data_IF_352254160722
#
_entry.id   IF_352254160722
#
_cell.length_a   1.000
_cell.length_b   1.000
_cell.length_c   1.000
_cell.angle_alpha   90.00
_cell.angle_beta   90.00
_cell.angle_gamma   90.00
#
_symmetry.space_group_name_H-M   'P 1'
#
loop_
_entity.id
_entity.type
_entity.pdbx_description
1 polymer ?
#
# COMPACT_ATOMS: atom_id res chain seq x y z
N UNK A 1 -1.63 25.81 6.12
CA UNK A 1 -0.31 25.71 5.87
C UNK A 1 -0.08 24.05 5.82
N UNK A 2 0.45 23.70 4.84
CA UNK A 2 1.08 21.61 4.79
C UNK A 2 2.10 21.84 5.68
N UNK A 3 1.45 20.54 6.87
CA UNK A 3 2.51 20.02 8.06
C UNK A 3 3.85 19.12 7.34
N UNK A 4 4.70 19.24 7.78
CA UNK A 4 5.72 18.66 7.73
C UNK A 4 5.47 17.23 7.74
N UNK A 5 5.03 16.41 8.84
CA UNK A 5 4.59 15.69 8.88
C UNK A 5 3.29 14.58 7.72
N UNK A 6 2.43 15.48 7.31
CA UNK A 6 1.69 15.36 6.59
C UNK A 6 2.25 15.34 5.25
N UNK A 7 3.28 16.47 4.34
CA UNK A 7 3.76 16.62 3.63
C UNK A 7 5.27 15.17 3.68
N UNK A 8 5.61 14.42 4.42
CA UNK A 8 6.44 13.29 4.15
C UNK A 8 5.53 11.98 4.00
N UNK A 9 4.02 11.90 5.23
CA UNK A 9 2.87 10.77 4.60
C UNK A 9 2.97 10.92 2.86
N UNK A 10 2.06 12.08 2.55
CA UNK A 10 1.83 12.43 1.50
C UNK A 10 2.98 11.67 0.09
N UNK A 11 4.11 12.04 0.44
CA UNK A 11 5.25 11.94 -0.52
C UNK A 11 5.82 10.42 -0.61
N UNK A 12 5.58 9.66 0.71
CA UNK A 12 5.50 8.02 1.05
C UNK A 12 4.66 7.12 0.15
N UNK A 13 3.63 7.81 0.17
CA UNK A 13 2.41 7.29 -0.65
C UNK A 13 2.34 6.94 -2.00
N UNK A 14 3.13 8.54 -2.39
CA UNK A 14 2.97 8.54 -3.77
C UNK A 14 4.62 7.59 -4.35
N UNK A 15 5.42 7.59 -3.59
CA UNK A 15 6.01 6.69 -3.49
C UNK A 15 5.83 5.41 -3.74
N UNK A 16 4.97 4.67 -2.56
CA UNK A 16 4.66 3.13 -3.30
C UNK A 16 4.44 3.13 -4.85
N UNK A 17 3.22 3.92 -5.62
CA UNK A 17 2.86 3.58 -6.57
C UNK A 17 4.19 4.31 -7.88
N UNK A 18 4.93 4.74 -7.48
CA UNK A 18 6.54 4.79 -8.33
C UNK A 18 6.86 3.69 -8.25
N UNK A 19 7.26 2.91 -6.85
CA UNK A 19 7.71 1.48 -6.97
C UNK A 19 7.09 0.96 -7.94
N UNK A 20 5.62 0.70 -7.78
CA UNK A 20 4.69 -0.37 -8.78
C UNK A 20 5.22 0.25 -10.25
N UNK A 21 5.31 1.42 -10.63
CA UNK A 21 5.51 1.19 -12.01
C UNK A 21 6.59 1.23 -12.61
N UNK A 22 8.02 1.66 -11.53
CA UNK A 22 8.98 1.18 -12.01
C UNK A 22 9.11 -0.46 -11.87
N UNK A 23 8.53 -1.34 -11.12
CA UNK A 23 8.66 -2.30 -11.03
C UNK A 23 7.95 -3.24 -12.58
N UNK A 24 6.84 -2.74 -12.45
CA UNK A 24 5.83 -3.31 -14.44
C UNK A 24 7.47 -2.75 -15.21
N UNK A 25 7.80 -1.45 -15.39
CA UNK A 25 8.50 -1.52 -15.98
C UNK A 25 10.16 -2.23 -16.30
N UNK A 26 10.35 -2.53 -15.09
CA UNK A 26 11.66 -2.63 -14.84
C UNK A 26 11.95 -4.50 -15.32
N UNK A 27 10.86 -5.12 -14.71
CA UNK A 27 10.74 -6.45 -14.84
C UNK A 27 9.40 -7.15 -16.29
N UNK A 28 9.29 -5.89 -17.06
CA UNK A 28 8.42 -5.97 -18.14
C UNK A 28 7.27 -6.78 -17.63
N UNK A 29 6.63 -6.65 -16.48
CA UNK A 29 5.64 -7.92 -16.47
C UNK A 29 4.72 -7.29 -15.27
N UNK A 30 3.48 -7.69 -15.08
CA UNK A 30 2.93 -7.01 -14.23
C UNK A 30 2.74 -8.73 -12.88
N UNK A 31 3.24 -9.25 -12.93
CA UNK A 31 3.29 -10.51 -12.17
C UNK A 31 3.25 -10.21 -10.79
N UNK A 32 2.84 -10.61 -9.79
CA UNK A 32 2.73 -10.56 -8.70
C UNK A 32 2.18 -9.07 -8.02
N UNK A 33 1.49 -8.37 -8.75
CA UNK A 33 0.56 -7.11 -8.50
C UNK A 33 -0.72 -7.20 -8.66
N UNK A 34 -1.40 -6.85 -7.65
CA UNK A 34 -3.28 -6.67 -8.03
C UNK A 34 -3.32 -5.54 -8.39
N UNK A 35 -4.04 -5.87 -9.58
CA UNK A 35 -4.84 -4.55 -10.44
C UNK A 35 -6.40 -4.46 -9.15
N UNK A 36 -6.72 -5.10 -8.68
CA UNK A 36 -7.92 -4.77 -7.92
C UNK A 36 -7.67 -4.04 -6.49
N UNK A 37 -6.48 -4.33 -6.20
CA UNK A 37 -6.04 -2.93 -5.23
C UNK A 37 -6.35 -1.63 -5.71
N UNK A 38 -5.32 -1.41 -7.20
CA UNK A 38 -5.66 -0.41 -7.73
C UNK A 38 -6.84 0.02 -8.34
N UNK A 39 -7.71 -0.82 -8.25
CA UNK A 39 -9.05 -0.58 -8.57
C UNK A 39 -9.61 -0.09 -7.80
N UNK A 40 -9.91 -0.88 -6.59
CA UNK A 40 -10.38 -0.31 -4.94
C UNK A 40 -9.83 1.08 -4.29
N UNK A 41 -8.34 1.44 -4.66
CA UNK A 41 -7.54 2.93 -4.53
C UNK A 41 -8.01 4.00 -5.52
N UNK A 42 -8.52 3.47 -6.76
CA UNK A 42 -9.11 4.19 -7.58
C UNK A 42 -10.74 5.09 -7.31
N UNK A 43 -11.61 4.07 -6.91
CA UNK A 43 -13.00 4.52 -5.91
C UNK A 43 -12.44 4.95 -4.64
N UNK A 44 -11.50 5.26 -3.82
CA UNK A 44 -11.04 5.37 -2.58
C UNK A 44 -10.97 7.18 -3.16
N UNK A 45 -9.88 7.11 -4.41
CA UNK A 45 -9.56 8.39 -4.41
C UNK A 45 -10.83 9.56 -5.04
N UNK A 46 -11.33 8.89 -5.61
CA UNK A 46 -12.80 9.37 -6.74
C UNK A 46 -13.59 9.92 -5.73
N UNK A 47 -14.38 9.23 -4.80
CA UNK A 47 -15.40 9.16 -3.82
C UNK A 47 -14.29 10.34 -2.63
N UNK A 48 -12.96 10.07 -2.41
CA UNK A 48 -12.61 11.21 -1.64
C UNK A 48 -11.90 12.63 -2.04
N UNK A 49 -12.03 12.80 -3.32
CA UNK A 49 -11.50 13.79 -3.91
C UNK A 49 -12.58 14.46 -5.05
N UNK A 50 -14.07 14.44 -4.56
CA UNK A 50 -15.10 15.25 -4.85
C UNK A 50 -14.70 16.82 -4.86
N UNK A 51 -14.30 17.10 -3.86
CA UNK A 51 -13.84 18.60 -3.48
C UNK A 51 -12.65 19.06 -4.97
N UNK A 52 -12.09 18.30 -5.70
CA UNK A 52 -11.15 18.76 -6.54
C UNK A 52 -12.16 19.82 -8.04
N UNK A 53 -13.29 19.10 -7.46
CA UNK A 53 -14.00 19.78 -9.08
C UNK A 53 -14.99 20.95 -8.51
N UNK A 54 -14.74 21.23 -6.73
CA UNK A 54 -15.79 22.56 -6.62
C UNK A 54 -14.68 23.37 -5.38
N UNK A 55 -13.90 23.08 -5.14
CA UNK A 55 -12.91 24.05 -4.46
C UNK A 55 -11.28 24.04 -4.79
N UNK A 56 -11.27 24.80 -5.13
CA UNK A 56 -9.56 25.21 -5.28
C UNK A 56 -9.06 25.77 -3.89
N UNK A 57 -8.22 24.82 -3.11
CA UNK A 57 -7.75 24.87 -1.56
C UNK A 57 -6.62 25.19 -1.97
N UNK A 58 -5.37 24.91 -2.63
CA UNK A 58 -3.99 25.23 -2.73
C UNK A 58 -3.36 24.38 -3.96
N UNK A 59 -2.13 24.81 -4.92
CA UNK A 59 -2.03 24.04 -5.31
C UNK A 59 -1.30 22.63 -5.26
N UNK A 60 -0.65 22.59 -4.00
CA UNK A 60 0.14 21.29 -3.64
C UNK A 60 -0.99 20.50 -3.52
N UNK A 61 -2.06 20.32 -2.63
CA UNK A 61 -3.71 20.01 -2.32
C UNK A 61 -4.19 19.33 -3.81
N UNK A 62 -4.02 20.54 -4.41
CA UNK A 62 -4.86 19.45 -6.07
C UNK A 62 -3.58 19.10 -6.79
N UNK A 63 -2.74 19.48 -6.43
CA UNK A 63 -1.78 18.98 -7.66
C UNK A 63 -1.49 17.33 -7.29
N UNK A 64 -1.82 16.95 -5.91
CA UNK A 64 -1.36 15.88 -5.19
C UNK A 64 -2.76 14.67 -5.50
N UNK A 65 -4.04 15.49 -5.66
CA UNK A 65 -5.07 14.63 -5.63
C UNK A 65 -5.27 13.71 -7.18
N UNK A 66 -4.55 14.53 -7.95
CA UNK A 66 -4.59 14.66 -9.50
C UNK A 66 -3.70 13.60 -10.11
N UNK A 67 -2.04 13.67 -9.01
CA UNK A 67 -0.97 12.36 -8.89
C UNK A 67 -1.75 11.37 -8.66
N UNK A 68 -2.78 11.23 -7.54
CA UNK A 68 -3.36 9.95 -6.47
C UNK A 68 -3.75 9.21 -7.95
N UNK A 69 -5.00 10.00 -8.00
CA UNK A 69 -5.70 9.73 -9.25
C UNK A 69 -5.06 9.05 -10.33
N UNK A 70 -4.29 9.86 -10.75
CA UNK A 70 -3.50 9.92 -12.47
C UNK A 70 -2.56 8.49 -12.24
N UNK A 71 -1.72 8.28 -11.10
CA UNK A 71 -0.92 7.06 -10.53
C UNK A 71 -1.96 5.91 -10.75
N UNK A 72 -2.84 5.70 -10.03
CA UNK A 72 -3.73 4.85 -10.13
C UNK A 72 -4.32 4.53 -11.19
N UNK A 73 -5.01 5.22 -11.93
CA UNK A 73 -5.36 4.99 -13.27
C UNK A 73 -4.80 4.45 -14.25
N UNK A 74 -3.19 4.94 -14.11
CA UNK A 74 -2.44 4.48 -14.90
C UNK A 74 -1.37 3.14 -14.84
N UNK A 75 -1.46 2.79 -13.38
CA UNK A 75 -1.18 1.34 -13.15
C UNK A 75 -2.27 0.72 -13.74
N UNK A 76 -3.58 1.07 -13.54
CA UNK A 76 -4.61 -0.19 -14.22
C UNK A 76 -4.18 -0.63 -15.88
N UNK A 77 -4.34 1.17 -16.55
CA UNK A 77 -3.92 1.40 -17.94
C UNK A 77 -2.71 -0.10 -18.24
N UNK A 78 -2.09 -0.32 -17.52
CA UNK A 78 -0.98 -0.89 -17.83
C UNK A 78 -1.25 -2.32 -17.68
N UNK A 79 -1.59 -2.42 -16.61
CA UNK A 79 -2.33 -4.10 -16.42
C UNK A 79 -3.83 -4.54 -17.24
N UNK A 80 -4.70 -3.41 -17.92
CA UNK A 80 -5.65 -4.48 -18.66
C UNK A 80 -5.56 -3.46 -20.09
N UNK A 81 -4.98 -2.21 -20.23
CA UNK A 81 -4.81 -2.35 -21.68
C UNK A 81 -3.85 -2.42 -22.34
N UNK A 82 -2.75 -1.96 -21.62
CA UNK A 82 -1.37 -2.05 -22.41
C UNK A 82 -0.87 -3.37 -23.19
N UNK A 83 -0.93 -3.57 -24.20
CA UNK A 83 -0.61 -4.34 -25.27
C UNK A 83 0.50 -5.25 -25.13
N UNK A 84 1.87 -4.67 -24.40
CA UNK A 84 3.19 -5.45 -23.89
C UNK A 84 3.02 -5.94 -22.06
N UNK A 85 2.10 -5.41 -21.73
CA UNK A 85 2.00 -5.54 -20.33
C UNK A 85 0.95 -6.48 -19.85
N UNK A 86 -0.29 -6.34 -20.39
CA UNK A 86 -1.75 -7.20 -20.24
C UNK A 86 -1.23 -8.46 -20.45
N UNK A 87 -0.73 -8.96 -21.38
CA UNK A 87 -0.72 -10.14 -21.09
C UNK A 87 0.23 -11.30 -19.86
N UNK A 88 0.71 -10.44 -19.10
CA UNK A 88 1.30 -10.57 -17.92
C UNK A 88 0.90 -11.23 -16.56
N UNK A 89 -0.65 -10.08 -16.87
CA UNK A 89 -1.47 -9.91 -15.58
C UNK A 89 -2.37 -11.46 -15.59
N UNK A 90 -2.32 -12.03 -14.25
CA UNK A 90 -3.44 -13.48 -14.64
C UNK A 90 -3.78 -12.91 -13.17
N UNK A 91 -5.25 -12.52 -13.84
CA UNK A 91 -6.61 -12.18 -12.83
C UNK A 91 -7.27 -13.64 -12.17
N UNK A 92 -6.72 -14.82 -12.95
CA UNK A 92 -7.71 -16.16 -12.49
C UNK A 92 -7.32 -16.82 -11.73
N UNK A 93 -5.51 -17.13 -11.55
CA UNK A 93 -4.67 -17.54 -10.70
C UNK A 93 -4.29 -16.34 -9.54
N UNK A 94 -3.71 -15.73 -10.09
CA UNK A 94 -3.02 -15.07 -9.17
C UNK A 94 -4.14 -13.85 -8.15
N UNK A 95 -4.43 -13.05 -8.44
CA UNK A 95 -5.23 -12.11 -8.35
C UNK A 95 -6.53 -12.59 -8.25
N UNK A 96 -6.61 -13.52 -7.42
CA UNK A 96 -8.44 -14.60 -7.77
C UNK A 96 -9.03 -13.52 -6.08
N UNK A 97 -8.45 -12.73 -5.21
CA UNK A 97 -9.31 -12.28 -3.83
C UNK A 97 -10.44 -11.15 -4.08
N UNK A 98 -11.87 -11.93 -4.18
CA UNK A 98 -13.11 -10.75 -3.92
C UNK A 98 -13.48 -9.91 -3.67
N UNK A 99 -12.35 -9.10 -3.97
CA UNK A 99 -12.25 -7.19 -3.76
C UNK A 99 -13.75 -6.60 -3.75
N UNK A 100 -14.46 -6.92 -4.89
CA UNK A 100 -15.76 -6.69 -4.49
C UNK A 100 -16.60 -6.84 -3.01
N UNK A 101 -16.42 -7.19 -2.14
CA UNK A 101 -17.34 -7.43 -0.62
C UNK A 101 -16.83 -6.50 -0.01
N UNK A 102 -15.12 -5.31 -0.15
CA UNK A 102 -14.66 -4.98 0.42
C UNK A 102 -15.73 -3.71 0.46
N UNK A 103 -16.24 -3.32 -0.36
CA UNK A 103 -17.41 -2.45 -0.89
C UNK A 103 -18.42 -2.56 -0.25
N UNK A 104 -19.17 -3.26 -0.18
CA UNK A 104 -20.37 -3.71 1.12
C UNK A 104 -19.85 -3.02 2.63
N UNK A 105 -18.80 -4.06 3.18
CA UNK A 105 -17.98 -3.30 4.27
C UNK A 105 -17.83 -2.14 4.38
N UNK A 106 -17.08 -1.40 3.53
CA UNK A 106 -16.80 0.19 3.67
C UNK A 106 -18.30 1.08 4.19
N UNK A 107 -19.55 0.34 3.65
CA UNK A 107 -20.24 0.93 3.26
C UNK A 107 -21.27 1.12 5.26
N UNK A 108 -21.21 0.13 5.16
CA UNK A 108 -21.61 -0.74 6.81
C UNK A 108 -20.46 0.07 8.14
N UNK A 109 -19.69 -0.17 7.90
CA UNK A 109 -18.58 0.68 8.78
C UNK A 109 -18.76 2.11 8.51
N UNK A 110 -19.10 2.77 7.59
CA UNK A 110 -19.77 4.41 7.20
C UNK A 110 -20.68 4.68 7.74
N UNK A 111 -21.77 3.36 7.97
CA UNK A 111 -23.10 3.59 8.54
C UNK A 111 -22.53 3.80 9.80
N UNK A 112 -21.79 3.56 10.75
CA UNK A 112 -21.38 2.86 12.04
C UNK A 112 -20.59 4.09 12.48
N UNK A 113 -19.84 4.72 12.07
CA UNK A 113 -18.70 5.65 12.31
C UNK A 113 -18.72 6.25 11.00
N UNK A 114 -19.04 7.27 11.53
CA UNK A 114 -18.57 8.66 10.26
C UNK A 114 -18.45 9.77 10.27
N UNK A 115 -17.82 10.95 9.90
CA UNK A 115 -17.26 12.26 10.28
C UNK A 115 -19.03 13.36 10.62
N UNK A 116 -19.96 13.03 9.60
CA UNK A 116 -20.44 13.56 9.64
C UNK A 116 -22.09 13.15 8.61
N UNK A 117 -23.50 13.15 8.84
CA UNK A 117 -24.47 12.86 8.30
C UNK A 117 -24.97 13.91 6.98
N UNK A 118 -23.96 13.84 6.46
CA UNK A 118 -23.87 14.88 5.17
C UNK A 118 -22.92 13.68 4.18
N UNK A 119 -23.71 13.99 2.54
CA UNK A 119 -22.96 13.98 1.16
C UNK A 119 -21.54 13.59 1.37
N UNK A 120 -20.77 14.65 1.66
CA UNK A 120 -19.36 14.76 1.62
C UNK A 120 -18.93 14.04 2.91
N UNK A 121 -19.51 14.54 4.01
CA UNK A 121 -19.06 13.31 5.33
C UNK A 121 -19.29 11.85 5.01
N UNK A 122 -19.90 11.52 4.45
CA UNK A 122 -20.46 9.95 4.18
C UNK A 122 -19.49 9.47 3.28
N UNK A 123 -19.01 9.97 2.23
CA UNK A 123 -18.63 9.89 0.77
C UNK A 123 -16.77 9.96 1.07
N UNK A 124 -16.76 10.68 2.29
CA UNK A 124 -15.34 10.69 2.60
C UNK A 124 -14.72 10.09 3.88
N UNK A 125 -15.93 9.64 4.88
CA UNK A 125 -15.72 8.48 5.34
C UNK A 125 -15.90 7.01 4.54
N UNK A 126 -16.47 6.87 4.02
CA UNK A 126 -16.58 5.34 3.32
C UNK A 126 -14.79 5.44 2.03
N UNK A 127 -14.85 6.55 1.66
CA UNK A 127 -13.39 6.52 1.08
C UNK A 127 -11.67 6.37 2.21
N UNK A 128 -12.42 6.09 3.66
CA UNK A 128 -11.26 6.05 4.65
C UNK A 128 -11.27 4.69 5.01
N UNK A 129 -12.74 3.68 5.16
CA UNK A 129 -12.95 2.74 5.53
C UNK A 129 -12.20 1.69 4.27
N UNK A 130 -12.42 2.20 3.02
CA UNK A 130 -12.44 1.56 2.10
C UNK A 130 -11.01 1.29 1.62
N UNK A 131 -10.10 2.75 2.20
CA UNK A 131 -8.68 2.59 2.17
C UNK A 131 -8.09 1.54 2.65
N UNK A 132 -8.70 1.67 4.33
CA UNK A 132 -8.21 0.57 5.32
C UNK A 132 -7.77 -0.77 4.85
N UNK A 133 -8.91 -1.50 3.70
CA UNK A 133 -8.75 -2.60 3.13
C UNK A 133 -8.43 -2.60 2.08
N UNK A 134 -7.95 -1.67 1.48
CA UNK A 134 -7.96 -1.24 -0.15
C UNK A 134 -6.14 -2.63 -0.59
N UNK A 135 -5.80 -3.01 0.10
CA UNK A 135 -4.63 -3.56 0.05
C UNK A 135 -4.60 -5.24 0.36
N UNK A 136 -5.80 -5.54 0.69
CA UNK A 136 -6.12 -7.16 0.88
C UNK A 136 -6.03 -7.84 -0.35
N UNK A 137 -6.24 -7.66 -1.57
CA UNK A 137 -6.01 -7.91 -2.37
C UNK A 137 -4.98 -8.58 -2.84
N UNK A 138 -3.69 -7.47 -2.61
CA UNK A 138 -2.46 -7.47 -2.94
C UNK A 138 -1.51 -8.67 -1.82
N UNK A 139 -1.69 -8.31 -0.04
CA UNK A 139 -1.46 -9.37 0.41
C UNK A 139 -2.12 -10.69 0.46
N UNK A 140 -3.28 -10.97 -0.25
CA UNK A 140 -3.52 -12.35 -0.65
C UNK A 140 -2.45 -12.65 -1.80
N UNK A 141 -1.88 -12.06 -2.43
CA UNK A 141 -0.94 -12.79 -3.52
C UNK A 141 0.22 -13.02 -3.01
N UNK A 142 0.77 -12.43 -2.20
CA UNK A 142 2.16 -12.67 -1.56
C UNK A 142 1.90 -13.45 -0.81
N UNK A 143 0.84 -13.85 0.20
CA UNK A 143 0.27 -14.95 1.11
C UNK A 143 0.27 -16.47 0.01
N UNK A 144 -0.35 -16.49 -1.20
CA UNK A 144 0.03 -17.78 -2.36
C UNK A 144 1.47 -17.90 -2.83
N UNK A 145 2.06 -17.01 -2.71
CA UNK A 145 3.39 -17.10 -3.50
C UNK A 145 4.41 -17.41 -2.51
N UNK A 146 5.67 -18.58 -2.54
CA UNK A 146 6.44 -18.80 -2.19
C UNK A 146 7.55 -17.92 -2.11
N UNK A 147 7.44 -16.46 -2.57
CA UNK A 147 8.99 -15.13 -2.15
C UNK A 147 8.02 -14.08 -2.47
N UNK A 148 8.33 -13.40 -1.72
CA UNK A 148 8.16 -11.83 -1.60
C UNK A 148 8.65 -11.42 -2.98
N UNK A 149 8.45 -10.74 -3.68
CA UNK A 149 8.62 -9.83 -4.83
C UNK A 149 9.49 -8.84 -4.15
N UNK A 150 10.78 -8.18 -4.21
CA UNK A 150 11.05 -7.32 -3.37
C UNK A 150 10.88 -6.21 -4.18
N UNK A 151 10.27 -5.92 -5.04
CA UNK A 151 9.53 -4.63 -5.19
C UNK A 151 8.13 -4.51 -4.56
N UNK A 152 7.56 -5.53 -4.71
CA UNK A 152 6.42 -5.50 -4.01
C UNK A 152 6.59 -5.63 -2.57
N UNK A 153 7.26 -5.97 -2.67
CA UNK A 153 7.52 -5.32 -0.29
C UNK A 153 7.66 -4.52 -0.13
N UNK A 154 8.83 -3.58 -1.02
CA UNK A 154 8.92 -2.33 -0.75
C UNK A 154 7.50 -1.48 -0.97
N UNK A 155 7.21 -1.76 -2.07
CA UNK A 155 5.69 -0.95 -2.17
C UNK A 155 5.03 -1.36 -1.07
N UNK A 156 4.41 -2.32 -0.20
CA UNK A 156 3.69 -2.12 0.74
C UNK A 156 4.76 -1.79 1.91
N UNK A 157 5.73 -1.86 2.17
CA UNK A 157 6.48 -0.88 3.22
C UNK A 157 6.64 0.49 3.18
N UNK A 158 6.25 1.06 1.98
CA UNK A 158 5.95 2.70 1.64
C UNK A 158 4.67 2.84 2.13
N UNK A 159 4.05 1.86 1.64
CA UNK A 159 2.22 1.95 1.98
C UNK A 159 2.01 1.82 3.21
N UNK A 160 2.61 1.49 4.27
CA UNK A 160 2.33 1.00 5.66
C UNK A 160 3.44 2.36 6.45
N UNK A 161 4.11 2.97 6.14
CA UNK A 161 5.20 3.50 6.83
C UNK A 161 3.83 4.83 6.09
N UNK A 162 3.65 5.22 5.28
CA UNK A 162 2.92 6.39 5.17
C UNK A 162 1.64 6.07 6.13
N UNK A 163 0.85 5.76 6.61
CA UNK A 163 0.01 5.41 7.39
C UNK A 163 0.44 5.48 8.78
N UNK A 164 1.67 5.09 9.39
CA UNK A 164 2.60 5.92 10.42
C UNK A 164 2.75 6.99 10.80
N UNK A 165 2.99 7.79 10.03
CA UNK A 165 3.00 9.04 9.40
C UNK A 165 1.68 10.10 9.44
N UNK A 166 0.48 9.59 9.39
CA UNK A 166 -0.52 10.22 9.57
C UNK A 166 -1.02 9.98 10.86
N UNK A 167 -0.83 8.82 11.22
CA UNK A 167 -1.14 8.46 12.73
C UNK A 167 -0.63 9.86 13.44
N UNK A 168 0.76 9.82 13.46
CA UNK A 168 1.60 10.54 14.00
C UNK A 168 1.09 12.20 14.06
N UNK A 169 0.61 12.62 12.81
CA UNK A 169 -0.49 14.14 12.12
C UNK A 169 -1.74 13.68 13.08
N UNK A 170 -2.22 12.80 13.46
CA UNK A 170 -3.62 12.73 13.72
C UNK A 170 -3.32 13.08 15.82
N UNK A 171 -2.31 12.48 16.23
CA UNK A 171 -2.12 12.56 17.64
C UNK A 171 -1.79 14.06 17.43
N UNK A 172 -0.66 14.93 16.44
CA UNK A 172 -0.26 15.97 16.55
C UNK A 172 -1.68 16.70 16.32
N UNK A 173 -2.48 17.02 15.95
CA UNK A 173 -3.76 17.57 15.96
C UNK A 173 -4.67 17.58 17.05
N UNK A 174 -4.16 16.41 17.69
CA UNK A 174 -5.14 16.21 18.84
C UNK A 174 -4.52 17.00 19.65
N UNK A 175 -3.61 17.02 20.28
CA UNK A 175 -2.93 17.39 20.86
C UNK A 175 -2.45 19.26 21.10
N UNK A 176 -2.83 19.36 19.80
CA UNK A 176 -2.56 20.78 19.53
C UNK A 176 -4.33 22.08 19.39
N UNK A 177 -5.50 20.96 18.59
CA UNK A 177 -6.30 21.30 18.47
C UNK A 177 -7.61 21.06 19.24
N UNK A 178 -7.24 19.73 20.54
CA UNK A 178 -8.08 19.54 20.98
C UNK A 178 -9.30 18.35 20.18
N UNK A 179 -9.28 18.40 18.85
CA UNK A 179 -10.35 17.96 17.86
C UNK A 179 -9.57 16.09 17.00
N UNK A 180 -10.52 15.08 17.52
CA UNK A 180 -10.44 14.16 16.66
C UNK A 180 -11.25 13.75 16.01
N UNK A 181 -10.93 13.24 14.88
CA UNK A 181 -11.45 12.29 13.41
C UNK A 181 -11.84 10.79 13.85
N UNK A 182 -12.70 10.56 15.13
CA UNK A 182 -12.89 9.30 15.14
C UNK A 182 -12.87 7.99 13.77
N UNK A 183 -13.48 8.34 12.84
CA UNK A 183 -13.44 7.33 11.86
C UNK A 183 -12.02 7.48 11.55
N UNK A 184 -10.99 8.37 10.86
CA UNK A 184 -9.44 8.52 11.01
C UNK A 184 -8.57 7.31 11.77
N UNK A 185 -9.21 7.55 13.00
CA UNK A 185 -8.59 6.86 13.88
C UNK A 185 -8.95 5.20 13.87
N UNK A 186 -9.98 4.79 13.64
CA UNK A 186 -10.22 3.69 13.38
C UNK A 186 -9.81 3.09 12.66
N UNK A 187 -10.24 3.50 11.24
CA UNK A 187 -9.95 2.83 10.08
C UNK A 187 -8.30 2.79 9.49
N UNK A 188 -7.63 4.00 10.34
CA UNK A 188 -6.02 3.90 10.48
C UNK A 188 -5.75 2.65 11.66
N UNK A 189 -5.96 2.46 12.76
CA UNK A 189 -6.18 1.10 13.45
C UNK A 189 -6.08 -0.06 12.43
N UNK A 190 -7.16 0.07 12.07
CA UNK A 190 -7.76 -1.50 11.11
C UNK A 190 -6.60 -1.86 10.46
N UNK A 191 -6.17 -0.21 9.07
CA UNK A 191 -5.01 -0.57 8.98
C UNK A 191 -3.45 -0.92 9.07
N UNK A 192 -3.34 -0.37 10.23
CA UNK A 192 -2.12 -0.63 10.73
C UNK A 192 -2.08 -2.60 10.84
N UNK A 193 -3.08 -2.72 11.76
CA UNK A 193 -3.03 -4.36 12.62
C UNK A 193 -3.09 -5.13 10.62
N UNK A 194 -3.57 -5.20 10.08
CA UNK A 194 -3.39 -5.44 8.38
C UNK A 194 -2.00 -5.63 7.66
N UNK A 195 -1.27 -4.58 8.49
CA UNK A 195 0.23 -4.65 8.31
C UNK A 195 1.07 -5.23 8.99
N UNK A 196 0.59 -5.14 10.19
CA UNK A 196 1.60 -5.91 11.39
C UNK A 196 1.97 -7.39 11.05
N UNK A 197 1.43 -8.36 9.80
CA UNK A 197 2.03 -9.56 10.19
C UNK A 197 2.40 -9.33 8.76
N UNK A 198 2.19 -8.39 7.49
CA UNK A 198 3.12 -8.10 6.36
C UNK A 198 4.68 -7.66 7.04
N UNK A 199 4.42 -6.62 7.40
CA UNK A 199 6.09 -6.33 8.28
C UNK A 199 6.72 -7.03 9.23
N UNK A 200 6.14 -8.14 9.65
CA UNK A 200 6.97 -9.14 10.72
C UNK A 200 7.07 -9.97 9.52
N UNK A 201 6.41 -10.43 8.30
CA UNK A 201 7.12 -11.52 7.26
C UNK A 201 8.27 -10.79 6.35
N UNK A 202 7.85 -9.74 6.37
CA UNK A 202 8.90 -8.83 5.62
C UNK A 202 10.13 -8.31 5.95
N UNK A 203 10.27 -8.29 7.07
CA UNK A 203 11.70 -8.25 8.54
C UNK A 203 12.51 -9.48 8.74
N UNK A 204 11.50 -10.62 8.71
CA UNK A 204 11.97 -12.02 8.77
C UNK A 204 12.91 -12.44 7.33
N UNK A 205 12.29 -12.38 6.12
CA UNK A 205 12.55 -12.66 4.77
C UNK A 205 13.80 -11.76 4.55
N UNK A 206 13.69 -10.28 4.74
CA UNK A 206 15.05 -9.77 4.91
C UNK A 206 16.06 -9.90 5.56
N UNK A 207 15.71 -10.28 6.68
CA UNK A 207 17.10 -11.06 7.69
C UNK A 207 17.64 -12.17 7.01
N UNK A 208 16.63 -13.21 6.39
CA UNK A 208 17.49 -14.18 5.62
C UNK A 208 18.12 -13.39 4.61
N UNK A 209 17.48 -12.89 3.79
CA UNK A 209 18.60 -12.61 2.73
C UNK A 209 19.98 -11.66 3.08
N UNK A 210 19.88 -10.77 3.91
CA UNK A 210 20.89 -10.69 4.52
C UNK A 210 21.80 -11.57 5.23
N UNK A 211 21.55 -12.70 5.63
CA UNK A 211 22.07 -13.69 6.45
C UNK A 211 22.73 -14.53 5.41
N UNK A 212 21.97 -15.04 4.33
CA UNK A 212 22.64 -15.72 2.89
C UNK A 212 23.78 -15.11 2.43
N UNK A 213 24.07 -13.52 2.15
CA UNK A 213 24.93 -12.82 1.71
C UNK A 213 26.03 -12.87 2.59
N UNK A 214 26.02 -12.68 3.82
CA UNK A 214 27.09 -13.18 4.48
C UNK A 214 28.20 -14.12 4.00
N UNK A 215 29.42 -13.71 3.69
CA UNK A 215 30.06 -14.88 2.95
C UNK A 215 30.64 -16.30 4.21
N UNK A 216 30.12 -17.43 4.29
CA UNK A 216 30.37 -18.03 5.08
C UNK A 216 31.76 -18.01 5.62
N UNK A 217 32.11 -17.69 6.34
CA UNK A 217 33.66 -17.83 6.90
C UNK A 217 33.63 -19.64 6.39
N UNK A 218 35.04 -20.10 5.49
CA UNK A 218 35.62 -21.52 5.43
C UNK A 218 35.87 -21.85 6.53
N UNK A 219 35.25 -22.85 7.14
CA UNK A 219 35.61 -23.50 8.22
C UNK A 219 36.85 -24.10 7.62
N UNK A 220 38.46 -23.70 8.15
CA UNK A 220 39.57 -24.04 8.12
C UNK A 220 39.01 -25.94 8.05
N UNK A 221 39.37 -26.60 7.01
CA UNK A 221 39.91 -27.98 7.10
C UNK A 221 40.52 -28.70 8.29
N UNK A 222 39.26 -29.88 9.18
CA UNK A 222 40.10 -29.72 10.26
C UNK A 222 41.32 -30.60 10.15
N UNK A 223 42.37 -30.94 10.73
CA UNK A 223 43.79 -31.67 10.62
C UNK A 223 43.27 -33.00 10.15
N UNK A 224 42.46 -33.67 9.99
CA UNK A 224 42.29 -35.32 9.59
C UNK A 224 42.15 -35.28 8.41
N UNK A 225 41.84 -34.32 7.09
CA UNK A 225 42.07 -34.55 5.67
C UNK A 225 43.10 -34.34 5.15
N UNK A 226 44.42 -34.21 5.97
CA UNK A 226 45.89 -33.98 5.76
C UNK A 226 46.58 -35.05 5.89
N UNK A 227 45.90 -36.22 6.22
CA UNK A 227 46.34 -37.81 6.54
C UNK A 227 46.14 -38.86 5.50
N UNK A 228 45.18 -38.59 4.80
CA UNK A 228 45.02 -39.51 3.32
C UNK A 228 45.33 -38.93 1.98
N UNK A 229 46.74 -38.16 2.13
CA UNK A 229 47.17 -37.76 0.66
C UNK A 229 48.62 -37.88 0.76
N UNK A 230 49.28 -39.31 1.31
CA UNK A 230 50.80 -39.99 1.39
C UNK A 230 50.29 -41.51 0.76
#
# INVERSE_FOLDING_TARGET
MVNFIQLVGDTLHLISFVIIIYKIYKDKSCKGVSAKTFEIYLIVFCTRYLDLFMYFISFYNTSMKILFIGASAYILYLMHCNKTFHPTYDRKNEDTFPHIYLIPFAIIMTLIIHKNFTLWGLTWSFSLWLESVAVFPQISIIAKTDGVFTYTAHYLAALGSYRFFYILLWIYRYVNQGRVLWVSVFSGILQVLLYVDFFYLYIKNMRKFLSSDLPTVSKKPTNKEKENIC
#
